data_IF_556474081399
#
_entry.id   IF_556474081399
#
_cell.length_a   1.000
_cell.length_b   1.000
_cell.length_c   1.000
_cell.angle_alpha   90.00
_cell.angle_beta   90.00
_cell.angle_gamma   90.00
#
_symmetry.space_group_name_H-M   'P 1'
#
loop_
_entity.id
_entity.type
_entity.pdbx_description
1 polymer ?
#
# COMPACT_ATOMS: atom_id res chain seq x y z
N UNK A 1 -44.28 24.83 -29.86
CA UNK A 1 -44.75 24.35 -30.38
C UNK A 1 -43.81 24.02 -32.38
N UNK A 2 -43.12 25.26 -32.43
CA UNK A 2 -42.50 25.32 -33.61
C UNK A 2 -41.24 24.54 -33.57
N UNK A 3 -40.55 23.30 -32.38
CA UNK A 3 -39.82 22.05 -32.56
C UNK A 3 -40.11 20.95 -33.19
N UNK A 4 -41.56 20.69 -32.77
CA UNK A 4 -42.72 19.83 -32.99
C UNK A 4 -42.61 19.58 -34.73
N UNK A 5 -43.03 20.78 -35.00
CA UNK A 5 -43.81 21.33 -36.43
C UNK A 5 -42.25 20.95 -37.35
N UNK A 6 -40.84 21.76 -37.42
CA UNK A 6 -40.23 21.55 -37.87
C UNK A 6 -39.22 19.91 -38.07
N UNK A 7 -39.14 19.11 -36.50
CA UNK A 7 -39.20 17.57 -36.98
C UNK A 7 -39.84 16.85 -37.86
N UNK A 8 -41.15 17.32 -37.62
CA UNK A 8 -42.08 16.45 -38.74
C UNK A 8 -42.04 16.89 -40.18
N UNK A 9 -41.75 18.33 -40.63
CA UNK A 9 -41.66 18.43 -41.92
C UNK A 9 -39.91 18.35 -42.54
N UNK A 10 -39.02 18.36 -41.54
CA UNK A 10 -37.17 17.36 -42.17
C UNK A 10 -37.53 15.74 -42.13
N UNK A 11 -37.92 15.19 -40.97
CA UNK A 11 -37.83 13.90 -41.00
C UNK A 11 -39.35 13.69 -41.42
N UNK A 12 -40.75 13.73 -41.31
CA UNK A 12 -41.89 13.16 -41.38
C UNK A 12 -42.14 11.97 -39.87
N UNK A 13 -42.86 10.75 -40.12
CA UNK A 13 -43.14 10.03 -39.27
C UNK A 13 -42.63 8.88 -39.38
N UNK A 14 -41.38 9.20 -39.92
CA UNK A 14 -40.39 7.69 -40.06
C UNK A 14 -40.12 7.41 -38.67
N UNK A 15 -40.10 5.85 -38.14
CA UNK A 15 -39.35 5.90 -36.64
C UNK A 15 -37.94 4.89 -37.11
N UNK A 16 -37.11 5.78 -37.81
CA UNK A 16 -35.42 5.14 -37.68
C UNK A 16 -35.06 4.37 -36.95
N UNK A 17 -35.43 4.95 -34.98
CA UNK A 17 -34.77 4.10 -34.12
C UNK A 17 -36.21 2.62 -34.03
N UNK A 18 -35.45 1.46 -34.63
CA UNK A 18 -35.99 0.21 -34.36
C UNK A 18 -34.65 -0.52 -33.45
N UNK A 19 -35.13 -1.33 -32.70
CA UNK A 19 -34.26 -2.76 -32.10
C UNK A 19 -34.55 -3.96 -32.77
N UNK A 20 -33.33 -3.96 -33.23
CA UNK A 20 -33.29 -6.06 -33.32
C UNK A 20 -34.70 -6.67 -32.64
N UNK A 21 -35.00 -7.63 -33.36
CA UNK A 21 -35.98 -8.83 -32.86
C UNK A 21 -35.12 -9.53 -32.02
N UNK A 22 -35.90 -9.96 -30.68
CA UNK A 22 -35.29 -10.22 -29.70
C UNK A 22 -34.30 -9.36 -28.48
N UNK A 23 -34.66 -8.42 -28.93
CA UNK A 23 -33.03 -7.48 -28.28
C UNK A 23 -33.30 -7.26 -26.67
N UNK A 24 -34.57 -7.10 -26.24
CA UNK A 24 -34.84 -7.23 -24.94
C UNK A 24 -34.60 -8.39 -24.07
N UNK A 25 -35.28 -9.43 -24.87
CA UNK A 25 -35.57 -10.78 -24.23
C UNK A 25 -33.87 -11.16 -24.01
N UNK A 26 -33.19 -10.91 -24.97
CA UNK A 26 -31.33 -11.36 -25.01
C UNK A 26 -30.52 -10.68 -24.14
N UNK A 27 -31.38 -8.99 -23.50
CA UNK A 27 -30.43 -8.15 -22.99
C UNK A 27 -29.72 -8.55 -21.26
N UNK A 28 -30.93 -9.01 -20.88
CA UNK A 28 -30.79 -9.61 -19.37
C UNK A 28 -29.60 -11.06 -19.50
N UNK A 29 -29.27 -11.68 -20.17
CA UNK A 29 -28.60 -13.12 -20.19
C UNK A 29 -27.03 -12.29 -20.68
N UNK A 30 -27.34 -11.60 -21.51
CA UNK A 30 -25.76 -10.62 -22.46
C UNK A 30 -25.25 -9.73 -21.28
N UNK A 31 -25.97 -9.15 -20.43
CA UNK A 31 -25.38 -8.29 -19.24
C UNK A 31 -25.10 -9.37 -18.23
N UNK A 32 -26.07 -10.27 -17.94
CA UNK A 32 -25.07 -11.65 -16.59
C UNK A 32 -24.32 -12.02 -17.18
N UNK A 33 -23.91 -12.06 -18.69
CA UNK A 33 -22.55 -12.59 -18.83
C UNK A 33 -20.76 -12.00 -19.36
N UNK A 34 -21.77 -10.80 -19.30
CA UNK A 34 -20.16 -9.48 -18.72
C UNK A 34 -19.87 -9.24 -17.37
N UNK A 35 -21.17 -9.48 -16.61
CA UNK A 35 -20.76 -9.31 -15.35
C UNK A 35 -19.64 -10.41 -15.17
N UNK A 36 -18.31 -10.20 -14.46
CA UNK A 36 -17.23 -10.90 -13.92
C UNK A 36 -18.10 -11.71 -13.10
N UNK A 37 -17.27 -12.93 -13.04
CA UNK A 37 -18.35 -13.94 -12.05
C UNK A 37 -17.98 -13.58 -10.55
N UNK A 38 -17.66 -12.65 -9.85
CA UNK A 38 -17.30 -12.00 -9.15
C UNK A 38 -17.80 -12.71 -7.61
N UNK A 39 -18.30 -13.85 -7.86
CA UNK A 39 -18.80 -14.39 -6.30
C UNK A 39 -18.49 -15.88 -6.71
N UNK A 40 -17.28 -16.46 -5.62
CA UNK A 40 -17.80 -17.10 -4.50
C UNK A 40 -16.69 -17.90 -4.12
N UNK A 41 -15.39 -16.92 -3.74
CA UNK A 41 -13.95 -17.72 -3.66
C UNK A 41 -12.81 -16.56 -3.17
N UNK A 42 -13.57 -15.63 -2.23
CA UNK A 42 -12.92 -14.83 -1.01
C UNK A 42 -13.41 -15.40 0.15
N UNK A 43 -12.56 -16.64 0.28
CA UNK A 43 -11.94 -16.78 2.03
C UNK A 43 -11.88 -15.76 2.69
N UNK A 44 -12.58 -15.50 3.71
CA UNK A 44 -12.43 -14.87 4.62
C UNK A 44 -10.99 -14.61 5.44
N UNK A 45 -10.14 -13.88 4.63
CA UNK A 45 -8.45 -13.49 5.02
C UNK A 45 -9.17 -12.70 6.82
N UNK A 46 -9.71 -13.23 7.50
CA UNK A 46 -9.15 -12.91 8.50
C UNK A 46 -8.54 -11.95 9.09
N UNK A 47 -8.79 -10.52 9.28
CA UNK A 47 -7.80 -9.63 9.72
C UNK A 47 -6.71 -9.82 10.52
N UNK A 48 -5.74 -10.12 10.32
CA UNK A 48 -4.30 -10.58 11.02
C UNK A 48 -4.02 -9.48 12.29
N UNK A 49 -4.30 -9.68 13.36
CA UNK A 49 -3.71 -8.41 14.46
C UNK A 49 -2.54 -7.75 14.75
N UNK A 50 -2.34 -7.51 14.04
CA UNK A 50 -0.33 -7.47 13.33
C UNK A 50 -0.16 -6.01 14.84
N UNK A 51 -0.77 -5.18 14.50
CA UNK A 51 -1.14 -4.12 15.58
C UNK A 51 -1.00 -3.97 16.83
N UNK A 52 -1.68 -5.25 17.61
CA UNK A 52 -1.66 -5.55 18.73
C UNK A 52 -0.26 -6.28 19.58
N UNK A 53 -0.08 -7.03 18.68
CA UNK A 53 1.29 -7.86 19.35
C UNK A 53 2.64 -6.60 18.86
N UNK A 54 2.42 -6.00 17.99
CA UNK A 54 3.43 -4.60 18.07
C UNK A 54 3.81 -3.72 19.63
N UNK A 55 2.38 -3.56 19.62
CA UNK A 55 1.89 -2.88 20.87
C UNK A 55 2.89 -3.53 22.31
N UNK A 56 2.59 -5.24 22.48
CA UNK A 56 3.33 -5.59 23.81
C UNK A 56 4.39 -5.51 23.68
N UNK A 57 5.40 -5.53 22.54
CA UNK A 57 6.95 -5.37 21.93
C UNK A 57 7.21 -4.02 21.88
N UNK A 58 6.44 -2.91 22.59
CA UNK A 58 6.58 -1.35 22.96
C UNK A 58 7.32 -1.35 24.14
N UNK A 59 7.22 -1.79 25.37
CA UNK A 59 7.99 -1.58 26.21
C UNK A 59 9.61 -2.57 26.11
N UNK A 60 9.17 -3.79 25.66
CA UNK A 60 10.62 -4.00 26.14
C UNK A 60 12.09 -3.55 24.69
N UNK A 61 11.66 -2.63 23.87
CA UNK A 61 12.74 -1.88 22.89
C UNK A 61 13.01 -0.36 23.90
N UNK A 62 11.76 0.17 24.77
CA UNK A 62 12.54 0.94 25.77
C UNK A 62 13.01 0.10 27.19
N UNK A 63 13.35 -0.63 27.34
CA UNK A 63 14.10 -1.42 28.02
C UNK A 63 15.61 -1.37 27.66
N UNK A 64 15.76 -2.35 26.25
CA UNK A 64 16.61 -2.05 25.55
C UNK A 64 17.71 -0.80 25.37
N UNK A 65 16.68 0.09 25.16
CA UNK A 65 17.31 1.95 25.03
C UNK A 65 18.39 2.44 26.05
N UNK A 66 17.65 1.94 27.41
CA UNK A 66 18.54 2.31 28.73
C UNK A 66 19.37 1.38 29.16
N UNK A 67 19.64 0.10 28.83
CA UNK A 67 20.93 -0.91 29.27
C UNK A 67 21.68 -0.29 28.28
N UNK A 68 21.32 -0.02 26.61
CA UNK A 68 22.28 0.58 26.06
C UNK A 68 22.91 2.37 26.26
N UNK A 69 22.18 3.01 26.53
CA UNK A 69 22.61 4.30 27.54
C UNK A 69 23.36 4.00 28.33
N UNK A 70 23.22 3.23 29.70
CA UNK A 70 24.33 2.93 30.81
C UNK A 70 25.45 2.03 30.47
N UNK A 71 25.79 0.94 29.48
CA UNK A 71 26.68 0.59 28.82
C UNK A 71 27.77 1.73 28.53
N UNK A 72 27.06 2.74 27.32
CA UNK A 72 28.07 3.42 26.80
C UNK A 72 28.40 4.25 28.03
N UNK A 73 27.45 4.87 28.78
CA UNK A 73 28.07 6.01 29.58
C UNK A 73 29.12 5.23 30.60
N UNK A 74 28.82 4.23 31.09
CA UNK A 74 29.72 3.72 31.94
C UNK A 74 31.74 3.43 31.11
N UNK A 75 31.31 2.78 29.68
CA UNK A 75 32.29 2.72 28.99
C UNK A 75 32.96 3.74 28.85
N UNK A 76 32.12 5.25 28.41
CA UNK A 76 32.79 6.29 28.33
C UNK A 76 33.52 6.57 29.70
N UNK A 77 33.03 6.60 30.86
CA UNK A 77 33.21 6.46 31.97
C UNK A 77 34.48 5.84 32.76
N UNK A 78 34.63 4.45 31.83
CA UNK A 78 35.85 4.22 32.08
C UNK A 78 37.05 4.48 31.27
N UNK A 79 36.54 4.81 30.04
CA UNK A 79 37.69 5.04 29.02
C UNK A 79 38.53 6.56 29.77
N UNK A 80 37.07 7.69 30.61
CA UNK A 80 38.01 8.53 30.17
C UNK A 80 38.34 8.38 31.54
N UNK A 81 38.59 8.15 32.59
CA UNK A 81 38.89 7.46 34.02
C UNK A 81 40.05 6.93 33.95
N UNK A 82 40.52 5.59 32.85
CA UNK A 82 41.77 5.23 31.92
C UNK A 82 42.34 6.35 31.14
N UNK A 83 41.86 7.34 30.94
CA UNK A 83 42.77 8.65 30.14
C UNK A 83 43.74 8.83 30.94
N UNK A 84 43.19 9.66 32.29
CA UNK A 84 43.52 10.32 33.40
C UNK A 84 44.75 9.46 34.29
N UNK A 85 44.58 8.17 33.68
CA UNK A 85 45.66 6.74 34.08
C UNK A 85 46.62 6.18 33.23
N UNK A 86 46.34 6.28 31.81
CA UNK A 86 47.12 5.94 30.32
C UNK A 86 46.86 6.25 29.01
N UNK A 87 47.66 7.39 28.50
CA UNK A 87 47.20 7.84 27.31
C UNK A 87 47.47 6.52 26.54
N UNK A 88 46.47 6.22 24.99
CA UNK A 88 46.39 5.56 23.92
C UNK A 88 46.12 4.10 24.09
N UNK A 89 44.66 4.46 23.58
CA UNK A 89 44.14 3.32 22.72
C UNK A 89 43.33 3.96 22.43
N UNK A 90 43.02 4.73 21.05
CA UNK A 90 41.74 5.08 20.64
C UNK A 90 41.65 3.34 19.49
N UNK A 91 40.59 3.29 19.78
CA UNK A 91 40.17 1.80 19.17
C UNK A 91 39.39 2.89 17.92
N UNK A 92 39.59 2.78 16.88
CA UNK A 92 39.35 3.09 15.62
C UNK A 92 37.82 2.69 15.09
N UNK A 93 36.89 2.87 15.47
CA UNK A 93 35.18 2.69 15.30
C UNK A 93 35.77 3.08 13.77
N UNK A 94 35.41 1.79 13.36
CA UNK A 94 35.29 2.42 11.50
C UNK A 94 34.27 2.79 11.30
N UNK A 95 33.42 4.08 11.59
CA UNK A 95 32.86 4.97 10.69
C UNK A 95 31.34 4.28 9.92
N UNK A 96 32.22 3.55 8.71
CA UNK A 96 31.80 3.10 7.64
C UNK A 96 31.14 2.06 7.82
N UNK A 97 31.24 1.55 8.63
CA UNK A 97 30.32 0.00 8.99
C UNK A 97 28.63 0.30 9.96
N UNK A 98 28.73 1.50 10.05
CA UNK A 98 27.23 1.73 10.96
C UNK A 98 26.98 2.57 10.30
N UNK A 99 26.80 3.28 9.37
CA UNK A 99 26.46 3.70 7.54
C UNK A 99 25.65 2.77 7.06
N UNK A 100 26.72 1.76 6.56
CA UNK A 100 26.27 0.33 5.94
C UNK A 100 25.06 -0.15 6.83
N UNK A 101 24.70 -0.34 7.71
CA UNK A 101 23.38 -0.68 8.20
C UNK A 101 21.86 0.39 8.31
N UNK A 102 22.32 1.66 7.73
CA UNK A 102 21.43 2.51 8.28
C UNK A 102 20.73 2.84 6.42
N UNK A 103 22.02 2.50 5.73
CA UNK A 103 21.60 2.51 4.11
C UNK A 103 20.53 1.14 3.86
N UNK A 104 19.25 1.56 3.43
CA UNK A 104 18.02 0.97 3.04
C UNK A 104 18.83 1.29 1.53
N UNK A 105 18.72 -0.13 0.97
CA UNK A 105 19.50 0.04 -0.12
C UNK A 105 18.64 0.21 -1.34
N UNK A 106 18.91 1.02 -2.17
CA UNK A 106 17.96 1.83 -2.95
C UNK A 106 16.81 0.38 -3.51
N UNK A 107 17.64 -0.43 -4.05
CA UNK A 107 16.84 -2.08 -4.21
C UNK A 107 16.11 -2.42 -3.24
N UNK A 108 16.15 -2.54 -2.34
CA UNK A 108 15.07 -2.94 -1.24
C UNK A 108 13.72 -1.59 -1.34
N UNK A 109 14.14 -0.85 -1.78
CA UNK A 109 12.93 0.19 -1.76
C UNK A 109 12.03 0.11 -3.20
N UNK A 110 13.19 -0.27 -4.27
CA UNK A 110 12.50 -0.39 -5.53
C UNK A 110 11.86 -1.62 -5.22
N UNK A 111 12.64 -2.77 -5.31
CA UNK A 111 11.20 -3.81 -4.75
C UNK A 111 10.18 -3.56 -4.00
N UNK A 112 10.50 -3.33 -3.26
CA UNK A 112 8.99 -3.02 -2.17
C UNK A 112 7.82 -2.05 -3.13
N UNK A 113 8.28 -0.80 -3.76
CA UNK A 113 7.51 0.00 -5.00
C UNK A 113 6.91 -0.67 -5.70
N UNK A 114 7.86 -1.66 -6.41
CA UNK A 114 7.33 -3.45 -7.51
C UNK A 114 5.79 -3.96 -6.57
N UNK A 115 6.24 -4.12 -5.39
CA UNK A 115 5.24 -5.14 -4.55
C UNK A 115 3.79 -3.70 -4.17
N UNK A 116 4.10 -2.29 -4.49
CA UNK A 116 3.19 -1.39 -4.16
C UNK A 116 2.91 -1.00 -5.46
N UNK A 117 2.95 -0.93 -6.73
CA UNK A 117 2.39 -0.80 -8.23
C UNK A 117 1.12 -1.14 -8.09
N UNK A 118 0.37 0.29 -8.11
CA UNK A 118 -1.19 -0.25 -7.95
C UNK A 118 -1.84 -0.57 -9.03
N UNK A 119 -2.23 -1.85 -9.44
CA UNK A 119 -2.34 -2.28 -10.81
C UNK A 119 -3.94 -1.40 -10.80
N UNK A 120 -4.44 -1.33 -12.41
CA UNK A 120 -5.12 -0.77 -12.94
C UNK A 120 -6.52 -1.01 -12.18
N UNK A 121 -6.82 -2.36 -12.22
CA UNK A 121 -7.83 -3.34 -11.16
C UNK A 121 -7.83 -2.74 -9.44
N UNK A 122 -6.56 -2.42 -9.29
CA UNK A 122 -6.71 -2.10 -8.17
C UNK A 122 -7.13 -0.37 -7.32
N UNK A 123 -6.97 0.33 -9.06
CA UNK A 123 -7.67 1.46 -8.65
C UNK A 123 -9.26 1.52 -9.00
N UNK A 124 -9.95 0.65 -9.60
CA UNK A 124 -11.40 0.27 -10.21
C UNK A 124 -12.19 -0.03 -8.64
N UNK A 125 -11.12 -0.94 -7.75
CA UNK A 125 -11.79 -1.36 -6.78
C UNK A 125 -11.98 -0.36 -6.03
N UNK A 126 -11.19 0.83 -5.64
CA UNK A 126 -11.89 1.76 -4.59
C UNK A 126 -12.68 2.64 -5.85
N UNK A 127 -12.91 2.73 -6.95
CA UNK A 127 -14.20 3.27 -7.87
C UNK A 127 -15.32 3.00 -7.63
N UNK A 128 -15.59 1.72 -7.47
CA UNK A 128 -16.71 0.99 -7.52
C UNK A 128 -17.15 0.81 -5.78
N UNK A 129 -16.58 1.07 -5.43
CA UNK A 129 -16.91 0.89 -3.64
C UNK A 129 -17.97 2.10 -3.14
N UNK A 130 -18.47 2.79 -4.29
CA UNK A 130 -19.56 3.74 -3.23
C UNK A 130 -20.83 3.72 -4.11
#
# INVERSE_FOLDING_TARGET
MDSENLLQSEYGNKRPFTVPENYFSELSSRVMVQIPAEEQGHEALTQKPRRALMRRLRPLAVAAMTIGVVLIGFLAYNLFSSRQGNGAALADIDVGQIADMVSVSDDDFEQAADYFMVDEDDMYAYMAGD
#
